data_IF_787818799200
#
_entry.id   IF_787818799200
#
_cell.length_a   1.000
_cell.length_b   1.000
_cell.length_c   1.000
_cell.angle_alpha   90.00
_cell.angle_beta   90.00
_cell.angle_gamma   90.00
#
_symmetry.space_group_name_H-M   'P 1'
#
loop_
_entity.id
_entity.type
_entity.pdbx_description
1 polymer ?
#
# COMPACT_ATOMS: atom_id res chain seq x y z
N UNK A 1 -24.10 -9.66 10.19
CA UNK A 1 -23.07 -10.34 9.65
C UNK A 1 -21.62 -9.84 10.87
N UNK A 2 -21.03 -11.27 10.70
CA UNK A 2 -19.68 -10.86 11.77
C UNK A 2 -18.87 -9.73 10.85
N UNK A 3 -18.16 -8.77 11.66
CA UNK A 3 -17.51 -7.98 11.12
C UNK A 3 -16.11 -8.44 10.65
N UNK A 4 -15.67 -7.35 9.42
CA UNK A 4 -14.97 -8.10 8.91
C UNK A 4 -13.99 -7.17 8.06
N UNK A 5 -12.54 -7.76 7.84
CA UNK A 5 -11.54 -6.48 6.95
C UNK A 5 -11.40 -6.83 5.58
N UNK A 6 -11.23 -5.96 5.07
CA UNK A 6 -11.26 -6.28 3.39
C UNK A 6 -10.35 -5.75 2.87
N UNK A 7 -9.19 -6.36 2.17
CA UNK A 7 -8.27 -5.58 1.75
C UNK A 7 -7.75 -5.53 0.64
N UNK A 8 -7.92 -4.58 -0.21
CA UNK A 8 -8.23 -4.12 -1.67
C UNK A 8 -7.03 -4.06 -2.55
N UNK A 9 -6.10 -4.58 -3.15
CA UNK A 9 -4.82 -4.28 -3.69
C UNK A 9 -5.34 -3.42 -5.10
N UNK A 10 -5.30 -1.92 -4.83
CA UNK A 10 -5.74 -1.11 -5.92
C UNK A 10 -4.50 -1.08 -7.11
N UNK A 11 -3.65 -1.14 -7.06
CA UNK A 11 -2.80 -1.21 -7.64
C UNK A 11 -1.38 -1.90 -7.49
N UNK A 12 -0.98 -3.36 -8.27
CA UNK A 12 0.23 -3.98 -7.79
C UNK A 12 1.47 -3.57 -8.74
N UNK A 13 1.41 -3.09 -9.31
CA UNK A 13 2.29 -2.68 -10.63
C UNK A 13 3.90 -1.47 -10.04
N UNK A 14 5.36 -2.02 -10.49
CA UNK A 14 6.10 -0.94 -9.78
C UNK A 14 6.01 0.69 -10.46
N UNK A 15 6.77 1.31 -10.49
CA UNK A 15 6.76 3.19 -10.31
C UNK A 15 6.56 2.98 -11.85
N UNK A 16 6.87 2.36 -12.85
CA UNK A 16 6.79 2.89 -14.11
C UNK A 16 4.90 2.13 -14.30
N UNK A 17 4.58 1.68 -13.83
CA UNK A 17 3.18 0.36 -13.70
C UNK A 17 3.49 -0.45 -15.06
N UNK A 18 2.55 -1.13 -15.80
CA UNK A 18 2.56 -1.97 -16.64
C UNK A 18 1.43 -1.80 -17.26
N UNK A 19 1.05 -1.42 -18.53
CA UNK A 19 2.40 -1.21 -19.61
C UNK A 19 3.09 0.02 -19.23
N UNK A 20 4.20 -0.06 -19.48
CA UNK A 20 4.86 1.28 -19.32
C UNK A 20 4.54 2.53 -19.83
N UNK A 21 4.52 3.80 -19.74
CA UNK A 21 4.22 4.50 -20.19
C UNK A 21 4.23 4.93 -21.99
N UNK A 22 5.45 3.95 -22.41
CA UNK A 22 5.44 4.04 -23.83
C UNK A 22 4.82 2.80 -24.45
N UNK A 23 3.99 2.48 -23.47
CA UNK A 23 2.71 1.16 -24.05
C UNK A 23 4.24 -0.33 -24.11
N UNK A 24 5.20 -0.23 -23.65
CA UNK A 24 5.57 -1.40 -23.29
C UNK A 24 5.28 -1.96 -22.09
N UNK A 25 5.06 -3.64 -22.28
CA UNK A 25 4.62 -4.93 -21.62
C UNK A 25 5.50 -5.59 -21.12
N UNK A 26 6.62 -5.58 -21.82
CA UNK A 26 7.71 -6.73 -21.60
C UNK A 26 7.52 -7.77 -21.83
N UNK A 27 7.44 -8.88 -20.96
CA UNK A 27 6.83 -10.25 -20.94
C UNK A 27 5.78 -10.45 -20.85
N UNK A 28 4.58 -9.46 -20.31
CA UNK A 28 3.42 -9.26 -20.15
C UNK A 28 2.42 -9.50 -21.33
N UNK A 29 1.56 -10.62 -21.01
CA UNK A 29 0.63 -10.90 -22.35
C UNK A 29 -0.76 -9.26 -21.82
N UNK A 30 -0.64 -8.66 -23.40
CA UNK A 30 -1.45 -7.43 -23.05
C UNK A 30 -2.59 -7.76 -23.22
N UNK A 31 -3.35 -9.36 -23.53
CA UNK A 31 -4.73 -9.55 -23.37
C UNK A 31 -5.10 -10.39 -22.27
N UNK A 32 -4.56 -10.65 -21.36
CA UNK A 32 -4.59 -10.96 -20.08
C UNK A 32 -4.89 -9.51 -18.97
N UNK A 33 -5.81 -9.32 -18.54
CA UNK A 33 -6.32 -7.86 -17.90
C UNK A 33 -5.48 -7.93 -16.33
N UNK A 34 -5.06 -8.94 -16.08
CA UNK A 34 -4.40 -9.05 -14.53
C UNK A 34 -2.87 -8.50 -14.80
N UNK A 35 -2.47 -8.34 -16.19
CA UNK A 35 -1.24 -7.94 -16.45
C UNK A 35 -1.13 -6.38 -16.56
N UNK A 36 -2.47 -5.69 -16.64
CA UNK A 36 -2.31 -4.37 -16.21
C UNK A 36 -2.29 -3.90 -15.29
N UNK A 37 -1.23 -3.33 -14.90
CA UNK A 37 -1.32 -2.96 -12.72
C UNK A 37 -0.60 -1.14 -12.89
N UNK A 38 -1.88 -0.63 -12.46
CA UNK A 38 -1.28 0.30 -11.44
C UNK A 38 -0.23 0.71 -10.56
N UNK A 39 0.04 1.62 -10.11
CA UNK A 39 1.13 2.04 -9.11
C UNK A 39 0.98 1.33 -7.83
N UNK A 40 1.76 0.85 -6.84
CA UNK A 40 1.07 0.07 -5.81
C UNK A 40 0.59 1.22 -4.62
N UNK A 41 -0.63 0.24 -4.57
CA UNK A 41 -1.59 1.07 -3.05
C UNK A 41 -2.34 0.17 -2.55
N UNK A 42 -2.77 -0.11 -1.70
CA UNK A 42 -3.51 -0.91 -0.81
C UNK A 42 -4.95 0.36 -0.06
N UNK A 43 -6.22 -0.52 -0.23
CA UNK A 43 -7.10 -0.08 0.81
C UNK A 43 -7.73 -1.17 1.56
N UNK A 44 -7.52 -0.32 3.16
CA UNK A 44 -7.52 -1.27 4.03
C UNK A 44 -9.02 -0.80 4.66
N UNK A 45 -9.91 -1.58 4.53
CA UNK A 45 -11.94 -1.27 5.49
C UNK A 45 -12.21 -2.33 6.32
N UNK A 46 -12.22 -1.99 7.63
CA UNK A 46 -13.23 -2.68 8.41
C UNK A 46 -14.65 -2.05 8.69
N UNK A 47 -15.34 -3.33 8.34
CA UNK A 47 -17.04 -3.19 8.20
C UNK A 47 -17.81 -3.77 9.22
N UNK A 48 -17.97 -2.89 10.27
CA UNK A 48 -18.94 -3.40 11.45
C UNK A 48 -20.32 -4.21 11.22
N UNK A 49 -20.71 -4.73 12.16
CA UNK A 49 -21.84 -5.56 12.06
C UNK A 49 -23.21 -5.11 11.55
N UNK A 50 -23.02 -3.53 11.77
CA UNK A 50 -24.29 -2.41 11.38
C UNK A 50 -24.79 -1.75 9.66
N UNK A 51 -22.85 -2.41 9.54
CA UNK A 51 -22.65 -1.60 8.29
C UNK A 51 -21.75 -0.45 8.41
N UNK A 52 -21.48 -0.03 9.30
CA UNK A 52 -20.42 0.66 9.58
C UNK A 52 -19.01 0.73 9.17
N UNK A 53 -18.36 1.50 8.33
CA UNK A 53 -17.15 1.32 7.84
C UNK A 53 -16.07 2.39 8.50
N UNK A 54 -14.68 1.51 8.42
CA UNK A 54 -13.70 2.35 8.51
C UNK A 54 -12.70 2.11 7.67
N UNK A 55 -12.69 3.11 6.90
CA UNK A 55 -11.68 2.81 5.40
C UNK A 55 -10.25 3.87 5.74
N UNK A 56 -9.30 3.01 5.35
CA UNK A 56 -7.78 3.30 5.34
C UNK A 56 -7.13 3.04 4.32
N UNK A 57 -6.60 4.61 3.35
CA UNK A 57 -5.95 4.02 2.21
C UNK A 57 -3.91 3.92 2.83
N UNK A 58 -3.37 3.21 2.22
CA UNK A 58 -2.17 3.04 2.14
C UNK A 58 -1.69 3.70 0.30
N UNK A 59 -0.86 4.61 0.85
CA UNK A 59 0.05 5.29 -0.06
C UNK A 59 -1.35 6.28 -1.23
N UNK A 60 -0.74 6.93 -1.99
CA UNK A 60 -1.33 7.70 -2.89
C UNK A 60 0.03 8.34 -3.99
N UNK A 61 -0.36 7.23 -4.59
CA UNK A 61 0.80 6.94 -6.12
C UNK A 61 -0.44 7.87 -7.15
N UNK A 62 0.15 8.16 -8.45
CA UNK A 62 -0.20 9.02 -9.28
C UNK A 62 -1.41 8.63 -10.06
N UNK A 63 -1.70 7.41 -9.58
CA UNK A 63 -2.97 6.53 -10.09
C UNK A 63 -3.89 7.21 -9.27
N UNK A 64 -4.06 7.62 -8.18
CA UNK A 64 -4.93 7.38 -6.75
C UNK A 64 -6.44 7.56 -7.40
N UNK A 65 -6.94 8.81 -8.49
CA UNK A 65 -7.99 9.26 -8.67
C UNK A 65 -8.79 7.81 -9.40
N UNK A 66 -7.98 7.10 -10.58
CA UNK A 66 -8.76 6.22 -11.21
C UNK A 66 -8.66 4.71 -9.86
N UNK A 67 -8.01 4.74 -9.18
CA UNK A 67 -7.80 3.31 -8.03
C UNK A 67 -9.09 3.64 -7.29
N UNK A 68 -8.76 4.87 -6.57
CA UNK A 68 -10.00 5.32 -5.88
C UNK A 68 -11.86 5.37 -6.69
N UNK A 69 -11.83 5.72 -7.71
CA UNK A 69 -13.16 5.28 -8.39
C UNK A 69 -13.47 3.91 -9.24
N UNK A 70 -12.53 3.13 -9.43
CA UNK A 70 -12.70 1.42 -9.86
C UNK A 70 -12.89 1.04 -8.27
N UNK A 71 -12.70 1.64 -7.23
CA UNK A 71 -12.75 0.86 -5.86
C UNK A 71 -14.27 1.35 -5.05
N UNK A 72 -14.89 2.59 -6.20
CA UNK A 72 -15.86 2.68 -5.30
C UNK A 72 -15.84 3.31 -4.15
N UNK A 73 -14.48 4.01 -3.73
CA UNK A 73 -14.25 4.76 -2.44
C UNK A 73 -15.22 6.24 -2.28
N UNK A 74 -15.93 6.58 -1.70
CA UNK A 74 -16.50 7.53 -0.85
C UNK A 74 -15.90 8.34 0.39
N UNK A 75 -15.27 8.21 0.94
CA UNK A 75 -14.93 8.39 2.38
C UNK A 75 -13.32 7.98 2.78
N UNK A 76 -12.31 8.56 3.38
CA UNK A 76 -11.33 8.40 4.17
C UNK A 76 -11.07 8.80 5.61
N UNK A 77 -11.03 7.88 6.40
CA UNK A 77 -10.86 8.11 7.71
C UNK A 77 -9.21 8.26 8.08
N UNK A 78 -8.41 8.29 7.27
CA UNK A 78 -7.11 7.93 7.09
C UNK A 78 -6.35 7.78 5.44
N UNK A 79 -4.91 8.63 5.45
CA UNK A 79 -3.80 7.61 4.56
C UNK A 79 -3.04 7.20 5.36
N UNK A 80 -2.21 6.38 4.98
CA UNK A 80 -0.76 6.11 5.51
C UNK A 80 -0.06 5.63 4.46
N UNK A 81 1.08 6.32 4.64
CA UNK A 81 2.50 6.16 3.92
C UNK A 81 3.86 5.52 3.91
N UNK A 82 3.63 4.34 3.44
CA UNK A 82 4.88 3.76 3.13
C UNK A 82 6.58 4.76 3.03
N UNK A 83 6.68 5.41 2.20
CA UNK A 83 7.87 5.94 1.68
C UNK A 83 7.43 7.08 1.15
N UNK A 84 8.27 8.18 1.04
CA UNK A 84 8.01 9.22 0.04
C UNK A 84 8.33 9.31 -1.16
N UNK A 85 8.80 8.24 -1.94
CA UNK A 85 8.66 8.16 -3.25
C UNK A 85 7.68 8.46 -4.52
N UNK A 86 7.76 9.11 -5.75
CA UNK A 86 7.17 9.62 -6.14
C UNK A 86 5.43 8.49 -6.46
N UNK A 87 5.73 7.36 -7.20
CA UNK A 87 4.87 6.22 -6.92
C UNK A 87 3.87 6.37 -6.01
N UNK A 88 4.25 6.48 -4.57
CA UNK A 88 3.85 6.28 -3.54
C UNK A 88 2.98 7.41 -2.86
N UNK A 89 3.74 9.05 -3.56
CA UNK A 89 3.00 10.13 -2.77
C UNK A 89 2.62 11.02 -3.96
N UNK A 90 2.45 10.97 -5.17
CA UNK A 90 2.41 12.16 -6.07
C UNK A 90 1.03 12.33 -6.58
N UNK A 91 0.07 11.45 -5.90
CA UNK A 91 -1.99 11.75 -6.23
C UNK A 91 -2.17 12.17 -5.03
N UNK A 92 -1.50 12.80 -3.86
CA UNK A 92 -1.59 13.37 -2.56
C UNK A 92 -2.82 14.36 -2.66
N UNK A 93 -2.68 15.31 -4.18
CA UNK A 93 -4.06 16.06 -4.03
C UNK A 93 -5.09 15.99 -4.26
N UNK A 94 -5.19 14.67 -4.81
CA UNK A 94 -6.76 13.78 -5.37
C UNK A 94 -7.37 13.63 -3.90
N UNK A 95 -6.95 14.03 -2.74
CA UNK A 95 -7.19 13.99 -1.61
C UNK A 95 -8.08 14.85 -1.24
N UNK A 96 -8.39 16.25 -1.89
CA UNK A 96 -8.66 17.26 -1.77
C UNK A 96 -10.46 17.00 -1.92
N UNK A 97 -10.64 16.42 -3.35
CA UNK A 97 -12.11 15.64 -2.96
C UNK A 97 -12.78 14.65 -2.01
N UNK A 98 -12.29 14.77 -0.89
CA UNK A 98 -12.88 13.73 0.19
C UNK A 98 -13.14 15.18 1.25
N UNK A 99 -12.50 16.43 1.51
CA UNK A 99 -12.40 17.25 2.12
C UNK A 99 -13.36 18.51 1.86
N UNK A 100 -13.27 18.18 0.31
CA UNK A 100 -14.51 19.31 -0.07
C UNK A 100 -16.23 18.72 0.12
N UNK A 101 -16.25 17.23 -0.43
CA UNK A 101 -17.53 16.18 0.46
C UNK A 101 -17.54 16.54 1.67
N UNK A 102 -16.82 16.23 2.69
CA UNK A 102 -16.82 15.55 3.90
C UNK A 102 -16.65 16.89 5.39
N UNK A 103 -15.92 18.20 4.22
CA UNK A 103 -15.78 19.39 5.15
C UNK A 103 -14.90 18.93 6.18
N UNK A 104 -13.97 17.96 6.39
CA UNK A 104 -13.01 17.62 7.32
C UNK A 104 -11.54 16.92 6.73
N UNK A 105 -10.12 18.00 7.39
CA UNK A 105 -9.15 17.41 6.76
C UNK A 105 -8.99 15.45 6.78
N UNK A 106 -8.43 15.39 6.11
CA UNK A 106 -7.91 13.44 6.00
C UNK A 106 -6.52 13.53 6.91
N UNK A 107 -6.51 12.72 7.95
CA UNK A 107 -5.55 12.26 8.79
C UNK A 107 -4.21 11.40 7.99
N UNK A 108 -3.33 11.77 7.86
CA UNK A 108 -2.37 11.36 6.91
C UNK A 108 -1.07 10.96 8.37
N UNK A 109 -0.58 9.75 8.36
CA UNK A 109 0.55 8.97 9.20
C UNK A 109 1.36 8.68 8.01
N UNK A 110 2.49 9.19 8.81
CA UNK A 110 4.05 8.52 7.98
C UNK A 110 5.05 9.35 9.24
N UNK A 111 6.15 8.57 9.04
CA UNK A 111 7.67 9.13 9.51
C UNK A 111 7.80 10.73 9.09
N UNK A 112 8.99 10.67 9.68
CA UNK A 112 9.09 12.18 9.85
C UNK A 112 9.74 12.29 8.74
N UNK A 113 10.60 11.65 8.16
CA UNK A 113 11.32 11.73 6.73
C UNK A 113 10.55 11.97 5.12
N UNK A 114 9.11 11.33 5.32
CA UNK A 114 8.20 11.59 4.26
C UNK A 114 7.25 12.78 4.76
N UNK A 115 6.95 12.49 6.22
CA UNK A 115 6.17 14.74 6.52
C UNK A 115 6.85 15.38 6.45
N UNK A 116 8.43 15.24 6.04
CA UNK A 116 9.08 16.61 5.70
C UNK A 116 9.11 16.66 4.06
N UNK A 117 9.27 15.61 3.15
CA UNK A 117 8.86 15.74 1.90
C UNK A 117 7.91 16.13 1.37
N UNK A 118 6.65 15.58 1.58
CA UNK A 118 4.81 16.23 1.94
C UNK A 118 5.44 17.62 1.83
N UNK A 119 5.96 18.20 3.22
CA UNK A 119 5.72 19.62 3.52
C UNK A 119 7.03 20.00 2.55
N UNK A 120 7.72 20.26 2.07
CA UNK A 120 8.44 20.21 0.90
C UNK A 120 8.01 20.03 -0.38
N UNK A 121 6.96 19.32 -0.82
CA UNK A 121 6.66 19.01 -2.03
C UNK A 121 5.15 19.66 -2.27
N UNK A 122 4.40 19.39 -0.77
CA UNK A 122 2.47 19.73 -1.15
C UNK A 122 2.43 20.42 0.34
N UNK A 123 3.06 21.58 0.94
CA UNK A 123 2.99 22.42 1.67
C UNK A 123 2.02 23.26 1.82
N UNK A 124 1.23 23.31 0.78
CA UNK A 124 -0.50 24.14 0.91
C UNK A 124 -1.35 22.75 1.06
N UNK A 125 -1.13 21.68 1.04
CA UNK A 125 -2.35 20.40 1.53
C UNK A 125 -1.93 20.28 3.04
N UNK A 126 -0.84 20.86 4.10
CA UNK A 126 -1.24 20.89 5.42
C UNK A 126 -1.49 22.10 5.47
N UNK A 127 -0.85 23.48 4.76
CA UNK A 127 -1.55 24.64 5.70
C UNK A 127 -1.85 25.75 4.46
N UNK A 128 -2.61 26.56 4.66
CA UNK A 128 -3.12 28.06 3.70
C UNK A 128 -2.10 28.64 3.20
N UNK A 129 -1.64 28.83 2.17
CA UNK A 129 -0.55 29.66 1.53
C UNK A 129 -1.60 30.79 2.88
N UNK A 130 -0.41 32.10 2.17
CA UNK A 130 -1.03 33.33 2.77
C UNK A 130 -1.63 34.13 1.80
N UNK A 131 -3.05 34.23 2.05
CA UNK A 131 -3.78 35.45 1.28
C UNK A 131 -4.66 34.11 0.56
N UNK A 132 -4.53 32.78 0.69
CA UNK A 132 -5.55 32.04 0.38
C UNK A 132 -6.79 31.52 1.24
N UNK A 133 -7.75 31.40 0.03
CA UNK A 133 -9.02 31.18 1.11
C UNK A 133 -9.51 29.82 0.86
N UNK A 134 -8.56 28.60 0.45
CA UNK A 134 -8.09 27.67 0.39
C UNK A 134 -8.26 26.42 1.84
N UNK A 135 -8.74 25.99 2.07
CA UNK A 135 -8.00 25.27 3.40
C UNK A 135 -7.26 24.24 3.09
N UNK A 136 -6.77 23.87 4.25
CA UNK A 136 -6.16 22.45 3.86
C UNK A 136 -6.47 21.45 4.10
N UNK A 137 -5.98 20.18 3.39
CA UNK A 137 -6.85 19.27 3.05
C UNK A 137 -6.19 17.85 4.16
N UNK A 138 -5.11 17.89 4.42
CA UNK A 138 -4.56 16.94 5.28
C UNK A 138 -4.13 17.21 6.33
N UNK A 139 -3.73 16.19 7.57
CA UNK A 139 -3.30 16.58 8.57
C UNK A 139 -2.28 15.76 8.90
N UNK A 140 -1.46 16.33 9.01
CA UNK A 140 -0.14 15.16 9.50
C UNK A 140 0.01 14.35 11.01
N UNK A 141 0.16 13.03 11.29
CA UNK A 141 0.34 12.47 12.33
C UNK A 141 1.54 11.90 12.15
N UNK A 142 2.19 12.09 13.16
CA UNK A 142 3.84 11.27 12.99
C UNK A 142 3.83 9.96 13.54
N UNK A 143 4.52 9.18 12.37
CA UNK A 143 4.93 7.69 12.80
C UNK A 143 6.01 7.68 13.50
N UNK A 144 5.80 7.48 15.07
CA UNK A 144 7.50 7.84 16.21
C UNK A 144 8.46 6.76 15.76
N UNK A 145 9.53 7.06 15.93
CA UNK A 145 10.45 5.83 15.63
C UNK A 145 10.41 4.56 16.21
N UNK A 146 9.72 4.77 17.46
CA UNK A 146 9.42 3.76 18.30
C UNK A 146 9.09 2.57 17.29
N UNK A 147 7.93 2.52 16.06
CA UNK A 147 7.27 2.08 15.61
C UNK A 147 5.97 1.35 16.49
N UNK A 148 5.59 2.20 17.56
CA UNK A 148 4.45 1.96 18.35
C UNK A 148 3.14 1.54 17.31
N UNK A 149 2.47 0.57 17.64
CA UNK A 149 1.36 0.70 16.62
C UNK A 149 0.58 2.31 17.19
N UNK A 150 -0.19 2.52 15.96
CA UNK A 150 -1.26 3.21 16.14
C UNK A 150 -2.50 2.86 15.67
N UNK A 151 -3.84 3.84 15.96
CA UNK A 151 -5.42 3.44 15.78
C UNK A 151 -5.48 4.25 14.90
N UNK A 152 -6.50 4.12 13.57
CA UNK A 152 -7.44 4.72 13.10
C UNK A 152 -8.79 4.25 13.22
N UNK A 153 -9.71 5.51 14.03
CA UNK A 153 -11.21 5.03 14.24
C UNK A 153 -11.91 5.84 13.20
N UNK A 154 -13.47 4.97 12.90
CA UNK A 154 -14.12 5.31 11.68
C UNK A 154 -15.32 4.40 12.24
N UNK A 155 -16.34 4.36 11.77
CA UNK A 155 -17.81 3.96 11.73
C UNK A 155 -17.65 2.09 12.07
N UNK A 156 -16.81 1.93 11.29
CA UNK A 156 -16.72 0.10 11.12
C UNK A 156 -15.86 -0.04 12.25
N UNK A 157 -15.47 0.86 13.46
CA UNK A 157 -14.79 0.35 14.34
C UNK A 157 -12.95 1.13 14.05
N UNK A 158 -12.18 0.20 15.40
CA UNK A 158 -10.51 0.65 15.35
C UNK A 158 -9.96 -0.71 14.56
N UNK A 159 -9.01 0.31 13.36
CA UNK A 159 -8.09 -0.74 12.63
C UNK A 159 -6.95 -0.03 13.36
N UNK A 160 -6.38 -1.02 14.14
CA UNK A 160 -4.70 -0.78 14.74
C UNK A 160 -3.45 -1.13 13.62
N UNK A 161 -2.49 -0.43 13.24
CA UNK A 161 -1.16 -0.64 11.93
C UNK A 161 -0.59 -0.75 13.31
N UNK A 162 0.20 -1.75 12.92
CA UNK A 162 1.72 -2.03 13.45
C UNK A 162 2.38 -2.10 12.33
N UNK A 163 3.42 -0.73 12.24
CA UNK A 163 4.34 -0.42 11.51
C UNK A 163 5.99 -1.22 11.48
N UNK A 164 6.45 -1.91 10.65
CA UNK A 164 7.30 -2.84 10.21
C UNK A 164 8.59 -1.58 9.48
N UNK A 165 9.29 -1.69 9.91
CA UNK A 165 10.87 -1.13 9.30
C UNK A 165 11.36 -2.15 8.32
N UNK A 166 11.70 -1.35 7.05
CA UNK A 166 12.31 -2.52 5.86
C UNK A 166 13.28 -1.70 5.59
N UNK A 167 14.29 -2.34 4.99
CA UNK A 167 15.60 -1.64 4.20
C UNK A 167 15.03 -1.64 2.67
N UNK A 168 15.08 -0.26 1.77
CA UNK A 168 14.86 -0.21 0.57
C UNK A 168 16.11 0.26 -0.21
N UNK A 169 17.14 -0.35 -0.51
CA UNK A 169 18.41 0.09 -0.56
C UNK A 169 18.58 0.93 0.10
N UNK A 170 19.43 2.05 -0.26
CA UNK A 170 19.84 3.03 0.70
C UNK A 170 18.86 3.99 1.28
N UNK A 171 17.60 3.86 1.62
CA UNK A 171 16.06 4.21 1.94
C UNK A 171 15.52 3.55 3.48
N UNK A 172 15.02 3.69 4.27
CA UNK A 172 14.22 2.78 4.40
C UNK A 172 12.54 3.52 4.36
N UNK A 173 11.58 2.36 3.98
CA UNK A 173 10.15 2.34 3.94
C UNK A 173 9.38 1.69 5.04
N UNK A 174 8.38 1.88 5.12
CA UNK A 174 7.34 0.99 6.14
C UNK A 174 6.42 0.25 5.78
N UNK A 175 6.47 -1.29 6.71
CA UNK A 175 5.65 -1.84 6.04
C UNK A 175 4.58 -1.90 6.86
N UNK A 176 3.19 -2.31 7.06
CA UNK A 176 2.42 -1.91 8.10
C UNK A 176 1.82 -3.47 8.14
N UNK A 177 1.49 -4.05 9.45
CA UNK A 177 0.20 -5.21 9.80
C UNK A 177 -0.77 -5.30 10.40
N UNK A 178 -1.69 -5.27 10.34
CA UNK A 178 -3.50 -5.17 10.73
C UNK A 178 -3.73 -6.40 10.77
N UNK A 179 -3.42 -7.00 11.63
CA UNK A 179 -4.18 -8.43 12.71
C UNK A 179 -3.14 -9.66 12.04
N UNK A 180 -3.81 -10.00 11.36
CA UNK A 180 -3.29 -11.54 11.04
C UNK A 180 -2.50 -11.04 9.17
N UNK A 181 -2.85 -9.79 8.83
CA UNK A 181 -2.51 -9.46 7.23
C UNK A 181 -1.20 -8.67 7.36
N UNK A 182 -0.01 -8.68 6.81
CA UNK A 182 1.22 -7.63 6.40
C UNK A 182 1.06 -7.27 5.41
N UNK A 183 1.34 -5.86 4.95
CA UNK A 183 1.66 -5.21 3.63
C UNK A 183 2.85 -4.58 3.75
N UNK A 184 4.40 -5.33 2.78
CA UNK A 184 5.10 -4.72 2.87
C UNK A 184 5.86 -4.87 1.27
N UNK A 185 5.48 -3.57 0.43
CA UNK A 185 6.00 -2.98 -0.63
C UNK A 185 7.10 -2.37 -0.31
N UNK A 186 7.64 -2.52 -1.32
CA UNK A 186 9.28 -1.64 -1.70
C UNK A 186 10.15 -2.05 -0.94
N UNK A 187 10.47 -3.40 -0.68
CA UNK A 187 11.39 -4.09 0.12
C UNK A 187 12.76 -4.54 0.03
N UNK A 188 13.56 -4.69 0.35
CA UNK A 188 14.64 -5.33 -0.23
C UNK A 188 15.46 -6.21 1.16
N UNK A 189 15.01 -5.73 2.01
CA UNK A 189 15.74 -7.01 3.05
C UNK A 189 14.81 -6.32 4.45
N UNK A 190 14.91 -7.03 5.16
CA UNK A 190 13.61 -7.07 6.61
C UNK A 190 14.96 -7.32 7.91
N UNK A 191 15.07 -5.94 8.54
CA UNK A 191 15.85 -6.10 10.01
C UNK A 191 15.21 -7.37 10.79
N UNK A 192 15.96 -7.74 11.63
CA UNK A 192 15.33 -9.25 12.49
C UNK A 192 13.91 -8.38 13.10
N UNK A 193 14.19 -7.63 13.97
CA UNK A 193 12.95 -6.83 15.17
C UNK A 193 11.69 -6.90 14.03
N UNK A 194 11.79 -6.95 12.72
CA UNK A 194 10.89 -6.68 11.82
C UNK A 194 10.01 -8.22 11.33
N UNK A 195 10.82 -8.96 11.24
CA UNK A 195 11.20 -10.73 10.81
C UNK A 195 10.22 -11.11 12.29
N UNK A 196 10.22 -10.65 13.30
CA UNK A 196 9.51 -11.44 14.89
C UNK A 196 8.28 -10.77 14.48
N UNK A 197 7.64 -9.58 13.98
CA UNK A 197 6.67 -8.96 13.90
C UNK A 197 6.24 -9.17 12.73
N UNK A 198 6.78 -10.25 11.90
CA UNK A 198 6.07 -11.17 10.64
C UNK A 198 5.82 -12.73 11.15
N UNK A 199 5.51 -13.26 12.23
CA UNK A 199 5.36 -14.42 13.16
C UNK A 199 4.36 -14.58 12.75
N UNK A 200 3.57 -15.82 12.20
CA UNK A 200 1.75 -15.90 12.81
C UNK A 200 0.90 -15.47 12.00
N UNK A 201 1.35 -15.20 10.38
CA UNK A 201 0.66 -14.68 9.57
C UNK A 201 -0.35 -15.30 8.81
N UNK A 202 -1.58 -15.10 8.45
CA UNK A 202 -2.40 -15.26 7.84
C UNK A 202 -2.03 -15.47 6.26
N UNK A 203 -1.72 -13.85 5.81
CA UNK A 203 -1.47 -13.25 4.52
C UNK A 203 -0.54 -12.21 4.72
N UNK A 204 0.62 -13.01 4.05
CA UNK A 204 1.24 -11.80 3.25
C UNK A 204 1.41 -11.41 1.97
N UNK A 205 1.29 -9.42 1.84
CA UNK A 205 1.53 -9.26 0.83
C UNK A 205 3.30 -8.39 0.78
N UNK A 206 3.81 -9.00 -0.09
CA UNK A 206 5.36 -8.80 -0.36
C UNK A 206 5.86 -7.82 -1.99
N UNK A 207 6.63 -7.72 -1.75
CA UNK A 207 7.13 -6.84 -3.04
C UNK A 207 7.90 -7.87 -4.13
N UNK A 208 7.92 -7.78 -4.99
CA UNK A 208 8.78 -8.93 -6.13
C UNK A 208 8.60 -7.85 -7.47
N UNK A 209 9.55 -7.30 -7.35
CA UNK A 209 9.81 -6.47 -8.69
C UNK A 209 9.94 -7.50 -9.92
N UNK A 210 10.93 -8.30 -10.02
CA UNK A 210 11.44 -8.62 -11.60
C UNK A 210 12.00 -10.04 -10.64
N UNK A 211 12.84 -10.97 -11.64
CA UNK A 211 13.82 -12.34 -11.87
C UNK A 211 14.80 -11.82 -10.94
N UNK A 212 15.41 -10.74 -11.97
CA UNK A 212 16.70 -10.49 -11.48
C UNK A 212 17.14 -9.75 -10.31
N UNK A 213 18.19 -9.37 -9.68
CA UNK A 213 18.70 -9.01 -8.37
C UNK A 213 18.46 -7.21 -8.74
N UNK A 214 17.39 -7.03 -7.64
CA UNK A 214 17.77 -5.25 -7.65
C UNK A 214 18.14 -4.88 -6.36
N UNK A 215 19.21 -3.50 -6.26
CA UNK A 215 19.58 -3.19 -5.26
C UNK A 215 18.23 -2.77 -4.07
N UNK A 216 17.03 -2.12 -4.45
CA UNK A 216 16.43 -1.83 -3.51
C UNK A 216 14.74 -2.60 -3.62
N UNK A 217 14.71 -3.36 -4.36
CA UNK A 217 13.66 -4.36 -4.13
C UNK A 217 14.01 -5.76 -4.18
N UNK A 218 13.04 -6.52 -4.14
CA UNK A 218 13.08 -8.04 -3.83
C UNK A 218 13.39 -8.86 -5.72
N UNK A 219 13.83 -9.66 -5.78
CA UNK A 219 13.77 -10.11 -6.50
C UNK A 219 12.38 -11.58 -6.96
N UNK A 220 12.06 -12.30 -7.16
CA UNK A 220 11.46 -13.41 -7.28
C UNK A 220 11.91 -14.44 -6.17
N UNK A 221 13.02 -15.06 -6.65
CA UNK A 221 13.78 -15.98 -5.97
C UNK A 221 13.51 -15.24 -4.42
N UNK A 222 14.12 -14.25 -4.49
CA UNK A 222 14.69 -13.54 -2.55
C UNK A 222 13.05 -13.38 -2.26
N UNK A 223 11.65 -12.80 -2.97
CA UNK A 223 10.59 -12.62 -2.20
C UNK A 223 10.15 -14.53 -1.60
N UNK A 224 10.47 -15.54 -2.47
CA UNK A 224 10.02 -16.80 -2.05
C UNK A 224 10.37 -17.33 -1.54
N UNK A 225 12.34 -16.59 -1.09
CA UNK A 225 13.12 -16.91 0.08
C UNK A 225 12.53 -16.15 1.26
N UNK A 226 12.42 -15.07 1.68
CA UNK A 226 11.23 -14.73 2.73
C UNK A 226 10.07 -15.05 2.82
N UNK A 227 9.24 -15.76 2.02
CA UNK A 227 7.77 -16.17 2.43
C UNK A 227 8.12 -17.34 3.14
N UNK A 228 9.70 -18.08 2.18
CA UNK A 228 9.65 -19.59 3.45
C UNK A 228 10.12 -19.25 4.40
N UNK A 229 10.96 -18.47 4.91
CA UNK A 229 11.26 -17.65 6.22
C UNK A 229 10.01 -17.17 7.19
N UNK A 230 8.82 -16.73 6.45
CA UNK A 230 8.29 -15.93 7.64
C UNK A 230 6.89 -17.16 7.86
N UNK A 231 6.93 -17.89 6.72
CA UNK A 231 5.84 -19.16 6.65
C UNK A 231 4.27 -18.52 6.74
N UNK A 232 4.06 -17.49 5.95
CA UNK A 232 2.72 -17.44 5.81
C UNK A 232 1.63 -18.24 5.50
N UNK A 233 0.23 -18.30 5.98
CA UNK A 233 -0.61 -19.40 5.05
C UNK A 233 -0.91 -19.07 3.92
N UNK A 234 -0.93 -17.94 3.01
CA UNK A 234 -1.17 -17.55 1.81
C UNK A 234 -0.09 -15.94 1.76
N UNK A 235 0.75 -16.12 0.91
CA UNK A 235 1.41 -15.08 -0.06
C UNK A 235 1.01 -14.32 -1.51
N UNK A 236 1.04 -13.14 -1.37
CA UNK A 236 1.10 -12.45 -2.25
C UNK A 236 1.91 -11.46 -2.76
N UNK A 237 2.29 -11.55 -3.96
CA UNK A 237 3.54 -10.87 -4.72
C UNK A 237 2.77 -9.30 -5.63
N UNK A 238 3.43 -8.69 -4.61
CA UNK A 238 3.33 -6.84 -5.83
C UNK A 238 4.40 -6.56 -5.62
N UNK A 239 4.11 -5.04 -6.55
CA UNK A 239 4.88 -3.97 -6.52
C UNK A 239 5.97 -4.91 -8.15
N UNK A 240 5.57 -5.43 -9.08
CA UNK A 240 5.81 -5.79 -10.34
C UNK A 240 5.32 -5.40 -11.31
N UNK A 241 6.96 -5.46 -11.90
CA UNK A 241 7.53 -5.10 -13.26
C UNK A 241 7.02 -6.03 -14.45
N UNK A 242 7.39 -5.48 -15.71
CA UNK A 242 7.10 -5.94 -16.84
C UNK A 242 7.08 -7.23 -17.10
N UNK A 243 8.28 -7.95 -16.89
CA UNK A 243 8.86 -9.02 -16.86
C UNK A 243 8.33 -10.52 -16.20
N UNK A 244 7.59 -9.90 -15.18
CA UNK A 244 6.30 -10.59 -14.58
C UNK A 244 5.25 -11.02 -15.25
N UNK A 245 5.11 -11.61 -16.14
CA UNK A 245 3.81 -11.66 -16.63
C UNK A 245 2.78 -12.66 -15.61
N UNK A 246 1.70 -12.09 -15.38
CA UNK A 246 0.70 -13.12 -14.26
C UNK A 246 0.64 -14.30 -14.49
N UNK A 247 0.57 -15.39 -15.59
CA UNK A 247 0.28 -17.16 -15.72
C UNK A 247 1.35 -17.24 -15.15
N UNK A 248 2.38 -16.61 -16.33
CA UNK A 248 4.01 -17.39 -15.64
C UNK A 248 4.12 -17.19 -14.16
N UNK A 249 3.83 -16.56 -13.65
CA UNK A 249 4.50 -16.47 -12.12
C UNK A 249 3.63 -17.25 -11.59
N UNK A 250 2.60 -17.38 -11.81
CA UNK A 250 1.47 -18.60 -11.11
C UNK A 250 1.79 -19.87 -11.59
N UNK A 251 2.32 -20.32 -12.39
CA UNK A 251 3.14 -21.65 -12.76
C UNK A 251 4.30 -21.97 -11.82
N UNK A 252 5.02 -20.59 -12.02
CA UNK A 252 6.54 -20.73 -11.00
C UNK A 252 6.37 -20.73 -9.67
N UNK A 253 5.40 -20.01 -8.56
CA UNK A 253 5.79 -19.88 -7.87
C UNK A 253 4.48 -21.27 -7.17
N UNK A 254 5.02 -21.95 -5.49
CA UNK A 254 3.90 -22.63 -4.91
C UNK A 254 2.76 -22.57 -4.91
N UNK A 255 2.00 -23.42 -4.35
CA UNK A 255 0.33 -23.19 -4.35
C UNK A 255 -0.35 -22.09 -3.37
N UNK A 256 0.23 -21.59 -2.72
CA UNK A 256 -0.01 -20.90 -1.39
C UNK A 256 0.59 -19.22 -1.54
N UNK A 257 1.20 -19.34 -2.87
CA UNK A 257 1.81 -18.21 -3.21
C UNK A 257 1.34 -17.90 -5.00
N UNK A 258 0.85 -16.16 -5.02
CA UNK A 258 0.32 -16.15 -5.99
C UNK A 258 0.20 -14.18 -6.10
N UNK A 259 0.77 -14.48 -7.27
CA UNK A 259 0.66 -12.72 -8.09
C UNK A 259 -0.57 -11.83 -7.96
N UNK A 260 -0.18 -10.96 -6.93
CA UNK A 260 -1.68 -10.05 -7.00
C UNK A 260 -2.40 -9.18 -8.64
N UNK A 261 -3.22 -8.55 -9.06
CA UNK A 261 -3.77 -7.84 -9.76
C UNK A 261 -4.54 -6.96 -8.95
N UNK A 262 -4.54 -5.67 -10.27
CA UNK A 262 -5.66 -4.57 -9.21
C UNK A 262 -6.87 -5.32 -9.10
N UNK A 263 -7.39 -4.89 -7.89
CA UNK A 263 -8.86 -5.04 -7.36
C UNK A 263 -8.67 -6.62 -6.56
N UNK A 264 -7.51 -7.02 -6.76
CA UNK A 264 -7.81 -8.38 -5.78
C UNK A 264 -7.96 -8.24 -4.07
N UNK A 265 -9.27 -8.94 -3.74
CA UNK A 265 -9.57 -8.59 -2.17
C UNK A 265 -8.69 -9.75 -1.38
N UNK A 266 -8.50 -8.97 -0.49
CA UNK A 266 -7.94 -9.97 0.81
C UNK A 266 -9.10 -9.97 2.18
N UNK A 267 -9.95 -10.93 2.50
CA UNK A 267 -11.35 -10.58 3.28
C UNK A 267 -10.79 -11.70 4.31
N UNK A 268 -10.88 -10.82 5.65
CA UNK A 268 -10.80 -11.15 6.89
C UNK A 268 -11.55 -11.52 8.05
N UNK A 269 -11.89 -12.20 8.96
CA UNK A 269 -12.56 -11.77 10.21
C UNK A 269 -11.82 -10.83 11.24
N UNK A 270 -12.78 -9.59 11.67
CA UNK A 270 -12.13 -8.30 12.25
C UNK A 270 -12.30 -7.99 13.89
#
# INVERSE_FOLDING_TARGET
MAARRIFTILGCGSSPGVPRITGDWGACDPRNPKNRRLRTALLVEQVAEDGGRTTVLIDTGPDLREQLLSAGVKDLDAVVYTHAHADHLHGIDDLRGFVIHNRRQTPIWADAFTLSRIRDGFGYCLESPPGSNYPPIIRACLIEPSLEPFRVEGAGGTITFQPLLQMHGSIHSLGFRVGDVAYCTDVSDFPPETVDKLGGLQTLVIDTLQYQYHPSHLSLEQSLAWIETIAPQRAILTHMHVPLDYDTVMRETPAHVEPAYDGLQIVVEA
#
